data_IF_836330670356
#
_entry.id   IF_836330670356
#
_cell.length_a   1.000
_cell.length_b   1.000
_cell.length_c   1.000
_cell.angle_alpha   90.00
_cell.angle_beta   90.00
_cell.angle_gamma   90.00
#
_symmetry.space_group_name_H-M   'P 1'
#
loop_
_entity.id
_entity.type
_entity.pdbx_description
1 polymer ?
#
# COMPACT_ATOMS: atom_id res chain seq x y z
N UNK A 1 -0.77 0.64 18.15
CA UNK A 1 -0.96 0.53 16.67
C UNK A 1 -1.75 -0.69 16.68
N UNK A 2 -3.01 -0.24 16.15
CA UNK A 2 -3.58 -1.20 15.39
C UNK A 2 -2.48 -2.52 14.67
N UNK A 3 -3.28 -3.92 14.76
CA UNK A 3 -2.48 -4.97 13.98
C UNK A 3 -2.83 -4.71 12.61
N UNK A 4 -1.84 -4.55 12.39
CA UNK A 4 -1.84 -4.83 10.48
C UNK A 4 -2.02 -5.70 9.95
N UNK A 5 -3.41 -6.29 9.09
CA UNK A 5 -3.19 -7.65 8.62
C UNK A 5 -3.08 -8.06 7.53
N UNK A 6 -2.23 -9.07 7.21
CA UNK A 6 -1.65 -9.42 6.40
C UNK A 6 -2.48 -10.18 5.59
N UNK A 7 -2.27 -10.20 4.23
CA UNK A 7 -3.23 -11.35 3.05
C UNK A 7 -2.43 -12.77 3.68
N UNK A 8 -1.24 -13.22 3.66
CA UNK A 8 -0.87 -14.35 3.80
C UNK A 8 0.61 -14.37 4.81
N UNK A 9 0.77 -15.81 5.16
CA UNK A 9 2.74 -15.38 5.60
C UNK A 9 3.60 -15.18 4.52
N UNK A 10 3.74 -15.73 3.76
CA UNK A 10 4.35 -14.62 2.26
C UNK A 10 4.56 -12.79 2.27
N UNK A 11 3.23 -12.96 2.47
CA UNK A 11 3.02 -11.37 2.84
C UNK A 11 3.91 -10.30 3.69
N UNK A 12 3.38 -10.80 4.87
CA UNK A 12 4.12 -10.47 6.24
C UNK A 12 5.79 -11.19 6.00
N UNK A 13 6.30 -12.03 5.64
CA UNK A 13 7.38 -12.33 5.75
C UNK A 13 8.18 -11.47 4.59
N UNK A 14 8.10 -11.10 3.22
CA UNK A 14 8.40 -10.14 2.57
C UNK A 14 8.38 -8.74 2.94
N UNK A 15 7.26 -8.36 3.95
CA UNK A 15 7.44 -7.14 4.35
C UNK A 15 8.47 -6.92 5.30
N UNK A 16 8.30 -7.90 6.37
CA UNK A 16 9.68 -7.70 6.91
C UNK A 16 11.29 -7.61 6.57
N UNK A 17 11.19 -8.90 5.58
CA UNK A 17 12.52 -8.91 4.77
C UNK A 17 13.18 -7.46 4.32
N UNK A 18 11.89 -7.11 3.59
CA UNK A 18 12.01 -5.68 2.32
C UNK A 18 12.11 -4.65 3.90
N UNK A 19 12.02 -4.77 4.41
CA UNK A 19 12.27 -3.50 6.01
C UNK A 19 13.48 -3.42 6.30
N UNK A 20 14.05 -5.05 6.28
CA UNK A 20 15.67 -4.69 7.78
C UNK A 20 16.20 -4.74 5.98
N UNK A 21 15.97 -4.47 4.82
CA UNK A 21 17.28 -4.07 3.66
C UNK A 21 17.06 -2.50 3.63
N UNK A 22 16.01 -1.94 3.89
CA UNK A 22 16.34 -0.69 4.45
C UNK A 22 17.13 0.35 5.31
N UNK A 23 17.52 1.33 4.80
CA UNK A 23 18.09 2.50 5.90
C UNK A 23 17.17 2.87 6.43
N UNK A 24 15.97 2.93 5.89
CA UNK A 24 14.93 3.81 7.29
C UNK A 24 13.81 2.88 7.39
N UNK A 25 13.12 3.23 8.40
CA UNK A 25 12.23 3.33 9.22
C UNK A 25 10.94 3.90 9.01
N UNK A 26 10.53 4.20 8.22
CA UNK A 26 9.59 5.31 8.52
C UNK A 26 8.02 5.31 7.60
N UNK A 27 6.98 6.27 7.69
CA UNK A 27 6.11 5.40 6.87
C UNK A 27 5.98 5.37 5.85
N UNK A 28 6.26 5.67 4.80
CA UNK A 28 6.59 5.70 3.54
C UNK A 28 7.52 4.10 2.73
N UNK A 29 8.34 3.97 3.55
CA UNK A 29 8.80 2.72 3.18
C UNK A 29 8.04 1.49 3.62
N UNK A 30 7.30 1.77 4.81
CA UNK A 30 6.22 1.15 5.55
C UNK A 30 5.10 0.84 4.80
N UNK A 31 4.77 1.87 4.26
CA UNK A 31 3.21 1.68 3.56
C UNK A 31 3.53 1.16 1.69
N UNK A 32 4.77 1.27 1.53
CA UNK A 32 5.19 1.20 0.02
C UNK A 32 5.62 -0.52 -0.32
N UNK A 33 6.23 -1.16 1.10
CA UNK A 33 6.50 -2.76 0.85
C UNK A 33 5.29 -3.66 1.56
N UNK A 34 4.55 -2.94 2.23
CA UNK A 34 2.93 -3.87 2.59
C UNK A 34 1.97 -3.76 1.57
N UNK A 35 1.99 -2.57 0.59
CA UNK A 35 1.46 -2.76 -0.29
C UNK A 35 1.70 -3.69 -1.81
N UNK A 36 3.21 -3.29 -1.88
CA UNK A 36 4.12 -4.44 -2.90
C UNK A 36 4.10 -5.67 -2.29
N UNK A 37 3.89 -6.31 -1.29
CA UNK A 37 3.76 -7.63 -0.54
C UNK A 37 2.95 -8.39 -0.99
N UNK A 38 1.49 -7.13 -1.68
CA UNK A 38 0.12 -8.09 -1.36
C UNK A 38 0.11 -9.02 -2.63
N UNK A 39 1.09 -8.94 -3.33
CA UNK A 39 0.68 -9.72 -4.76
C UNK A 39 1.92 -10.48 -4.95
N UNK A 40 2.22 -11.84 -5.27
CA UNK A 40 3.43 -12.65 -5.70
C UNK A 40 4.38 -12.22 -7.02
N UNK A 41 3.42 -11.30 -8.37
CA UNK A 41 4.31 -10.73 -8.54
C UNK A 41 5.07 -9.19 -8.42
N UNK A 42 4.33 -8.76 -7.35
CA UNK A 42 5.22 -7.77 -7.14
C UNK A 42 6.18 -8.19 -6.75
N UNK A 43 5.89 -8.79 -5.45
CA UNK A 43 7.33 -10.01 -4.61
C UNK A 43 8.74 -10.04 -5.76
N UNK A 44 8.17 -10.79 -6.61
CA UNK A 44 9.00 -11.16 -7.13
C UNK A 44 10.08 -9.98 -7.92
N UNK A 45 9.52 -8.95 -8.74
CA UNK A 45 9.96 -8.09 -9.21
C UNK A 45 10.41 -6.68 -8.30
N UNK A 46 10.46 -7.13 -7.18
CA UNK A 46 10.61 -5.70 -6.08
C UNK A 46 11.96 -4.98 -6.33
N UNK A 47 12.99 -5.69 -7.06
CA UNK A 47 14.21 -5.05 -7.41
C UNK A 47 13.81 -3.80 -8.91
N UNK A 48 13.06 -4.07 -9.46
CA UNK A 48 12.47 -3.59 -10.72
C UNK A 48 11.64 -2.12 -10.31
N UNK A 49 11.47 -2.20 -9.55
CA UNK A 49 10.29 -1.21 -8.42
C UNK A 49 11.09 -0.27 -7.19
N UNK A 50 11.95 -1.10 -6.46
CA UNK A 50 12.92 -0.13 -5.53
C UNK A 50 14.00 -0.54 -5.51
N UNK A 51 14.97 0.32 -5.69
CA UNK A 51 16.51 0.40 -5.21
C UNK A 51 16.76 0.38 -4.25
N UNK A 52 16.94 -0.57 -3.77
CA UNK A 52 17.23 -0.70 -2.13
C UNK A 52 19.15 -0.25 -2.01
N UNK A 53 19.72 0.10 -3.08
CA UNK A 53 21.53 0.61 -3.16
C UNK A 53 21.22 2.38 -2.90
N UNK A 54 19.84 3.59 -3.28
CA UNK A 54 19.68 4.44 -3.19
C UNK A 54 18.68 4.77 -2.54
N UNK A 55 17.98 3.66 -2.47
CA UNK A 55 16.61 4.23 -1.07
C UNK A 55 15.38 4.39 -1.76
N UNK A 56 15.12 4.19 -3.06
CA UNK A 56 14.26 5.21 -3.90
C UNK A 56 13.38 4.23 -4.83
N UNK A 57 11.95 4.71 -4.97
CA UNK A 57 11.19 4.13 -5.81
C UNK A 57 11.66 4.40 -7.26
N UNK A 58 11.37 3.38 -8.57
CA UNK A 58 12.10 3.29 -9.61
C UNK A 58 10.54 3.24 -10.34
N UNK A 59 10.37 4.44 -10.98
CA UNK A 59 8.94 4.91 -12.10
C UNK A 59 8.99 3.98 -13.52
N UNK A 60 10.33 3.89 -13.78
CA UNK A 60 10.59 3.03 -15.02
C UNK A 60 10.20 1.66 -15.10
N UNK A 61 10.08 0.60 -13.96
CA UNK A 61 9.42 -0.47 -13.23
C UNK A 61 8.22 -0.63 -13.70
N UNK A 62 6.91 0.24 -13.71
CA UNK A 62 5.94 0.64 -14.08
C UNK A 62 5.22 0.19 -15.03
N UNK A 63 6.37 0.12 -16.01
CA UNK A 63 5.71 -0.67 -17.79
C UNK A 63 6.54 -1.78 -17.61
N UNK A 64 7.11 -2.86 -16.84
CA UNK A 64 7.39 -3.96 -17.57
C UNK A 64 6.32 -5.02 -17.80
N UNK A 65 6.51 -5.92 -18.47
CA UNK A 65 5.74 -6.67 -19.07
C UNK A 65 5.16 -7.67 -18.27
N UNK A 66 5.51 -8.08 -16.72
CA UNK A 66 5.20 -9.01 -15.97
C UNK A 66 4.00 -9.12 -15.27
N UNK A 67 3.23 -7.21 -15.38
CA UNK A 67 2.04 -7.18 -15.09
C UNK A 67 0.60 -7.10 -15.27
N UNK A 68 -0.13 -7.74 -14.50
CA UNK A 68 -1.56 -7.99 -14.59
C UNK A 68 -2.26 -6.60 -14.14
N UNK A 69 -3.60 -6.91 -14.60
CA UNK A 69 -4.47 -5.88 -14.06
C UNK A 69 -4.43 -5.43 -12.65
N UNK A 70 -4.70 -6.52 -11.70
CA UNK A 70 -4.09 -6.33 -10.66
C UNK A 70 -2.77 -5.68 -9.68
N UNK A 71 -1.69 -6.10 -10.33
CA UNK A 71 -0.33 -5.63 -9.95
C UNK A 71 -0.04 -4.55 -10.33
N UNK A 72 -1.19 -4.17 -11.19
CA UNK A 72 -1.04 -2.64 -11.51
C UNK A 72 -1.59 -1.57 -10.65
N UNK A 73 -2.67 -1.68 -9.97
CA UNK A 73 -3.23 -1.53 -9.08
C UNK A 73 -2.44 -1.36 -8.12
N UNK A 74 -1.91 -2.06 -7.36
CA UNK A 74 -0.78 -2.39 -6.30
C UNK A 74 0.03 -1.70 -6.75
N UNK A 75 0.57 -1.28 -7.31
CA UNK A 75 1.67 -0.57 -8.17
C UNK A 75 1.65 0.92 -8.11
N UNK A 76 0.80 1.25 -8.77
CA UNK A 76 -0.17 2.82 -8.96
C UNK A 76 -0.28 3.16 -7.21
N UNK A 77 -0.82 2.12 -6.07
CA UNK A 77 -1.27 2.55 -4.96
C UNK A 77 0.11 2.68 -4.08
N UNK A 78 0.76 1.91 -4.18
CA UNK A 78 2.30 1.88 -3.68
C UNK A 78 3.47 3.28 -3.84
N UNK A 79 2.93 3.60 -5.46
CA UNK A 79 3.99 5.11 -5.79
C UNK A 79 3.55 5.74 -5.33
N UNK A 80 1.72 5.93 -5.35
CA UNK A 80 1.22 7.03 -4.82
C UNK A 80 0.99 7.30 -3.25
N UNK A 81 1.55 6.30 -2.31
CA UNK A 81 1.78 6.40 -0.83
C UNK A 81 3.26 7.15 -0.70
N UNK A 82 3.98 6.66 -1.72
CA UNK A 82 5.46 7.02 -1.34
C UNK A 82 5.40 8.27 -1.22
N UNK A 83 4.52 8.81 -2.33
CA UNK A 83 5.10 11.11 -2.51
C UNK A 83 3.82 11.46 -3.21
N UNK A 84 2.94 10.58 -3.56
CA UNK A 84 1.53 11.73 -4.07
C UNK A 84 1.86 10.93 -5.90
N UNK A 85 2.89 10.16 -6.29
CA UNK A 85 3.19 9.54 -7.34
C UNK A 85 1.87 9.43 -7.94
N UNK A 86 1.87 10.12 -9.57
CA UNK A 86 0.60 9.60 -10.48
C UNK A 86 1.46 10.32 -11.50
N UNK A 87 1.09 8.85 -13.04
CA UNK A 87 1.50 9.06 -13.90
C UNK A 87 0.65 10.05 -14.59
N UNK A 88 1.71 10.96 -15.46
CA UNK A 88 0.99 12.49 -15.81
C UNK A 88 0.43 11.92 -17.18
N UNK A 89 -1.24 12.51 -17.44
CA UNK A 89 -2.48 12.03 -18.52
C UNK A 89 -2.61 10.59 -17.92
N UNK A 90 -2.46 10.15 -16.94
CA UNK A 90 -2.96 8.62 -16.46
C UNK A 90 -3.50 8.77 -15.17
N UNK A 91 -3.78 9.82 -14.50
CA UNK A 91 -4.38 10.51 -13.15
C UNK A 91 -5.07 10.10 -12.46
N UNK A 92 -6.41 9.47 -13.75
CA UNK A 92 -7.41 8.43 -13.30
C UNK A 92 -6.78 6.71 -12.65
N UNK A 93 -6.12 6.41 -13.05
CA UNK A 93 -5.36 5.31 -12.95
C UNK A 93 -5.49 5.19 -11.29
N UNK A 94 -4.85 6.03 -10.65
CA UNK A 94 -4.92 6.56 -9.31
C UNK A 94 -6.04 6.83 -8.56
N UNK A 95 -7.39 7.19 -8.88
CA UNK A 95 -8.37 7.15 -8.10
C UNK A 95 -9.00 6.06 -7.25
N UNK A 96 -9.35 6.20 -6.24
CA UNK A 96 -10.34 4.90 -5.61
C UNK A 96 -11.09 4.33 -6.88
N UNK A 97 -11.64 5.10 -7.72
CA UNK A 97 -12.96 4.13 -8.42
C UNK A 97 -12.16 3.42 -9.28
N UNK A 98 -10.95 3.32 -9.59
CA UNK A 98 -9.42 2.46 -10.33
C UNK A 98 -8.78 1.17 -9.56
N UNK A 99 -8.47 1.92 -8.09
CA UNK A 99 -7.78 1.25 -7.61
C UNK A 99 -8.66 0.05 -6.57
N UNK A 100 -9.80 0.31 -5.92
CA UNK A 100 -10.12 -0.50 -5.33
C UNK A 100 -11.13 -1.23 -5.98
N UNK A 101 -11.31 -1.70 -7.15
CA UNK A 101 -12.18 -2.46 -7.78
C UNK A 101 -11.75 -3.64 -8.29
N UNK A 102 -10.69 -4.08 -7.21
CA UNK A 102 -10.26 -5.43 -6.99
C UNK A 102 -10.35 -6.33 -5.66
N UNK A 103 -9.74 -7.63 -5.60
CA UNK A 103 -9.49 -8.33 -4.26
C UNK A 103 -8.71 -8.27 -3.23
N UNK A 104 -7.65 -7.36 -3.63
CA UNK A 104 -6.91 -6.38 -2.65
C UNK A 104 -7.29 -5.35 -2.19
N UNK A 105 -8.17 -4.55 -2.50
CA UNK A 105 -8.66 -3.48 -1.63
C UNK A 105 -9.18 -3.71 -0.13
N UNK A 106 -8.96 -4.70 0.37
CA UNK A 106 -9.05 -4.28 2.05
C UNK A 106 -7.61 -4.67 2.37
N UNK A 107 -6.38 -5.03 1.64
CA UNK A 107 -5.38 -4.89 1.97
C UNK A 107 -5.04 -3.49 1.67
N UNK A 108 -5.32 -2.49 0.76
CA UNK A 108 -4.81 -1.14 0.40
C UNK A 108 -5.17 -0.24 1.48
N UNK A 109 -6.71 -0.61 1.81
CA UNK A 109 -7.14 0.25 3.56
C UNK A 109 -5.56 -0.13 4.35
N UNK A 110 -5.24 -1.10 4.56
CA UNK A 110 -3.94 -1.07 5.37
C UNK A 110 -2.82 -0.93 5.25
N UNK A 111 -2.42 -0.47 4.10
CA UNK A 111 -1.42 0.03 3.43
C UNK A 111 -1.50 1.50 3.91
N UNK A 112 -2.96 2.32 3.66
CA UNK A 112 -3.16 3.62 3.86
C UNK A 112 -3.00 3.70 5.55
N UNK A 113 -3.66 3.05 6.44
CA UNK A 113 -3.05 2.97 7.38
C UNK A 113 -1.45 2.70 7.91
N UNK A 114 -0.61 2.01 7.27
CA UNK A 114 0.61 2.06 7.77
C UNK A 114 1.28 3.69 6.87
N UNK A 115 0.68 3.99 6.07
CA UNK A 115 0.96 5.46 5.38
C UNK A 115 0.48 6.44 6.69
N UNK A 116 -0.63 6.82 7.23
CA UNK A 116 -1.10 7.39 8.24
C UNK A 116 -1.51 6.72 9.63
N UNK A 117 -0.84 6.13 10.01
CA UNK A 117 -0.66 5.78 11.69
C UNK A 117 -1.65 6.74 12.42
N UNK A 118 -1.29 7.95 12.70
CA UNK A 118 -1.80 8.91 13.59
C UNK A 118 -3.22 9.29 13.12
N UNK A 119 -3.75 9.32 11.88
CA UNK A 119 -4.72 9.74 11.29
C UNK A 119 -5.85 8.71 11.29
N UNK A 120 -5.20 7.48 10.87
CA UNK A 120 -6.14 5.80 11.10
C UNK A 120 -6.15 5.17 12.30
N UNK A 121 -6.59 6.20 13.68
CA UNK A 121 -6.53 5.95 14.82
C UNK A 121 -8.26 5.15 14.84
N UNK A 122 -8.30 4.26 15.54
CA UNK A 122 -10.05 3.78 15.84
C UNK A 122 -10.68 5.09 16.45
N UNK A 123 -11.84 5.47 15.15
CA UNK A 123 -13.07 6.16 15.96
C UNK A 123 -13.29 6.11 17.18
N UNK A 124 -13.77 7.36 17.82
CA UNK A 124 -14.42 7.31 19.22
C UNK A 124 -15.75 6.60 18.65
N UNK A 125 -16.00 5.67 19.99
CA UNK A 125 -17.28 4.84 19.52
C UNK A 125 -17.97 5.90 19.46
N UNK A 126 -19.01 6.15 19.23
CA UNK A 126 -20.26 7.00 18.67
C UNK A 126 -21.18 6.81 20.21
N UNK A 127 -21.76 8.22 20.60
CA UNK A 127 -22.30 8.53 21.90
C UNK A 127 -23.96 8.01 21.50
N UNK A 128 -24.01 6.93 22.45
CA UNK A 128 -25.96 6.09 21.83
C UNK A 128 -26.31 7.48 22.84
N UNK A 129 -27.23 7.94 20.94
CA UNK A 129 -28.52 8.87 21.69
C UNK A 129 -29.03 8.27 22.30
N UNK A 130 -29.02 8.23 23.56
CA UNK A 130 -30.70 8.03 24.25
C UNK A 130 -31.76 8.48 23.81
N UNK A 131 -32.64 7.55 23.11
CA UNK A 131 -33.72 7.89 22.38
C UNK A 131 -34.36 8.37 23.67
N UNK A 132 -35.09 9.97 23.79
CA UNK A 132 -36.15 10.06 24.65
C UNK A 132 -37.59 9.82 23.69
N UNK A 133 -38.14 8.37 24.41
CA UNK A 133 -39.24 7.92 24.07
C UNK A 133 -40.08 8.98 24.33
N UNK A 134 -41.25 9.64 23.51
CA UNK A 134 -42.30 10.90 23.58
C UNK A 134 -43.01 10.29 22.61
#
# INVERSE_FOLDING_TARGET
>A
MSEIRFRNAAHRDFFLESMMKCRVNDCYHRAFFYVMGIAGETRRNINAMFDFKTDCIKPEGMHAGWQTSGTVKVCHLAFNLWNGYAEEGREKLFTPEELFCCEFAPYFMEGIKARYPEYCRDLPTPKKQTEHTR
#
